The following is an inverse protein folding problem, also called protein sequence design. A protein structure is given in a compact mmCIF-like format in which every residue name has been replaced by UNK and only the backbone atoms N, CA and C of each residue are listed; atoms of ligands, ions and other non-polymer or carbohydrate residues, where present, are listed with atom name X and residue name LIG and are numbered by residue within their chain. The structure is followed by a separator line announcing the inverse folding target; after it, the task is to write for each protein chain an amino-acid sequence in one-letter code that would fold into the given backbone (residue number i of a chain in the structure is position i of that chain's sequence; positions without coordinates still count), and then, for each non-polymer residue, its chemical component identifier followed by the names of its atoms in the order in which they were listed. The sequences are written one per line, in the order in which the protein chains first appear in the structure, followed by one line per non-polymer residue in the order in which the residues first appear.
data_IF_686833384639
#
_entry.id   IF_686833384639
#
_cell.length_a   1.000
_cell.length_b   1.000
_cell.length_c   1.000
_cell.angle_alpha   90.00
_cell.angle_beta   90.00
_cell.angle_gamma   90.00
#
_symmetry.space_group_name_H-M   'P 1'
#
loop_
_entity.id
_entity.type
_entity.pdbx_description
1 polymer ?
#
# COMPACT_ATOMS: atom_id res chain seq x y z
N UNK A 1 17.86 52.49 -12.90
CA UNK A 1 17.70 51.92 -11.45
C UNK A 1 16.80 51.26 -11.22
N UNK A 2 16.35 49.98 -11.89
CA UNK A 2 15.28 49.39 -11.25
C UNK A 2 15.71 47.75 -11.80
N UNK A 3 16.78 47.25 -11.02
CA UNK A 3 16.59 45.89 -11.37
C UNK A 3 17.59 44.95 -9.85
N UNK A 4 17.55 45.50 -8.89
CA UNK A 4 18.22 45.06 -7.81
C UNK A 4 17.41 44.69 -6.59
N UNK A 5 16.32 44.32 -7.04
CA UNK A 5 15.67 43.52 -6.01
C UNK A 5 14.89 42.09 -5.85
N UNK A 6 15.60 41.04 -6.28
CA UNK A 6 15.46 39.87 -6.92
C UNK A 6 16.30 38.80 -6.46
N UNK A 7 16.94 39.41 -5.34
CA UNK A 7 17.97 38.10 -5.12
C UNK A 7 17.94 38.47 -3.60
N UNK A 8 17.19 38.65 -3.09
CA UNK A 8 17.25 38.44 -1.30
C UNK A 8 16.00 38.19 -0.75
N UNK A 9 15.98 36.54 -0.93
CA UNK A 9 15.07 35.68 0.16
C UNK A 9 15.18 34.58 -0.04
N UNK A 10 16.40 33.68 -0.03
CA UNK A 10 17.04 32.63 0.53
C UNK A 10 16.52 32.84 1.98
N UNK A 11 15.74 33.17 3.10
CA UNK A 11 15.23 32.11 3.87
C UNK A 11 15.05 30.84 3.92
N UNK A 12 15.98 30.57 4.93
CA UNK A 12 15.88 28.78 5.13
C UNK A 12 14.64 27.92 4.67
N UNK A 13 14.67 27.23 3.55
CA UNK A 13 14.45 25.90 3.00
C UNK A 13 14.36 24.54 4.39
N UNK A 14 15.03 25.04 5.34
CA UNK A 14 14.32 24.26 6.55
C UNK A 14 13.36 24.42 7.54
N UNK A 15 12.76 25.61 6.83
CA UNK A 15 11.22 25.71 7.96
C UNK A 15 10.22 25.41 6.80
N UNK A 16 9.97 24.94 5.62
CA UNK A 16 9.25 24.55 5.21
C UNK A 16 9.76 22.83 4.89
N UNK A 17 10.78 22.71 4.97
CA UNK A 17 11.10 20.83 5.17
C UNK A 17 10.12 20.61 6.37
N UNK A 18 10.27 21.24 7.71
CA UNK A 18 10.08 21.49 9.30
C UNK A 18 8.82 21.49 8.82
N UNK A 19 7.93 21.95 8.56
CA UNK A 19 6.40 22.06 8.13
C UNK A 19 5.59 21.01 7.69
N UNK A 20 6.46 20.35 6.41
CA UNK A 20 6.23 19.02 5.72
C UNK A 20 6.24 18.42 6.74
N UNK A 21 7.44 17.76 7.37
CA UNK A 21 7.54 16.77 8.21
C UNK A 21 6.76 16.78 9.50
N UNK A 22 6.42 17.87 10.23
CA UNK A 22 5.59 17.77 11.38
C UNK A 22 4.36 17.66 10.59
N UNK A 23 3.44 18.20 9.52
CA UNK A 23 2.60 17.57 8.98
C UNK A 23 2.05 16.18 8.56
N UNK A 24 3.46 15.60 8.22
CA UNK A 24 3.37 14.04 8.29
C UNK A 24 3.48 13.25 9.61
N UNK A 25 3.87 13.47 10.03
CA UNK A 25 3.98 12.66 11.61
C UNK A 25 2.16 13.16 11.83
N UNK A 26 1.96 14.43 11.92
CA UNK A 26 0.53 14.47 12.76
C UNK A 26 -0.94 13.40 11.77
N UNK A 27 -0.44 13.13 10.71
CA UNK A 27 -0.84 12.60 9.50
C UNK A 27 -1.17 10.60 10.20
N UNK A 28 0.46 10.45 10.50
CA UNK A 28 0.45 9.37 10.81
C UNK A 28 0.05 8.92 12.38
N UNK A 29 -0.37 9.87 13.05
CA UNK A 29 -0.65 10.17 14.35
C UNK A 29 -2.25 9.82 14.37
N UNK A 30 -2.65 10.21 13.60
CA UNK A 30 -4.20 10.53 12.98
C UNK A 30 -4.78 8.88 12.32
N UNK A 31 -3.94 8.77 11.98
CA UNK A 31 -4.21 7.22 11.29
C UNK A 31 -3.79 6.24 12.16
N UNK A 32 -2.44 6.16 13.11
CA UNK A 32 -2.95 5.14 14.14
C UNK A 32 -3.71 5.12 15.36
N UNK A 33 -4.71 6.66 15.55
CA UNK A 33 -5.14 6.71 16.41
C UNK A 33 -6.82 5.90 15.69
N UNK A 34 -7.24 6.00 14.25
CA UNK A 34 -7.60 5.54 14.01
C UNK A 34 -7.87 4.18 13.79
N UNK A 35 -6.95 3.40 13.56
CA UNK A 35 -6.81 1.99 13.38
C UNK A 35 -6.88 1.05 14.71
N UNK A 36 -6.98 2.01 16.17
CA UNK A 36 -7.64 1.63 17.16
C UNK A 36 -9.03 1.80 17.51
N UNK A 37 -10.18 2.35 16.77
CA UNK A 37 -11.23 2.40 17.21
C UNK A 37 -12.10 1.34 16.51
N UNK A 38 -13.02 0.30 17.53
CA UNK A 38 -13.48 -0.53 16.69
C UNK A 38 -14.92 -0.26 16.68
N UNK A 39 -14.89 -0.95 15.32
CA UNK A 39 -16.58 -0.76 14.43
C UNK A 39 -17.50 -1.29 15.78
N UNK A 40 -18.52 -1.00 16.23
CA UNK A 40 -19.73 -1.13 16.77
C UNK A 40 -20.38 -2.57 16.67
N UNK A 41 -20.32 -3.38 17.71
CA UNK A 41 -21.47 -4.60 17.34
C UNK A 41 -20.54 -5.83 17.54
N UNK A 42 -19.42 -5.66 17.42
CA UNK A 42 -18.63 -7.39 17.37
C UNK A 42 -18.19 -7.40 18.75
N UNK A 43 -17.70 -8.51 18.93
CA UNK A 43 -17.19 -8.86 20.02
C UNK A 43 -15.56 -9.33 19.93
N UNK A 44 -14.65 -8.58 20.72
CA UNK A 44 -13.62 -8.28 20.65
C UNK A 44 -12.41 -9.97 20.67
N UNK A 45 -12.94 -10.76 21.34
CA UNK A 45 -12.24 -11.81 21.82
C UNK A 45 -12.39 -12.79 21.04
N UNK A 46 -14.09 -13.56 19.96
CA UNK A 46 -14.32 -14.31 19.31
C UNK A 46 -13.25 -13.42 18.12
N UNK A 47 -13.47 -12.35 17.45
CA UNK A 47 -12.54 -11.76 16.49
C UNK A 47 -10.67 -12.11 16.75
N UNK A 48 -10.28 -11.80 17.82
CA UNK A 48 -8.72 -12.36 17.89
C UNK A 48 -8.67 -13.57 18.29
N UNK A 49 -9.37 -14.87 18.32
CA UNK A 49 -9.46 -16.09 18.21
C UNK A 49 -9.63 -16.78 16.71
N UNK A 50 -10.81 -16.27 15.98
CA UNK A 50 -10.69 -16.01 14.82
C UNK A 50 -9.30 -15.92 13.71
N UNK A 51 -8.60 -14.78 14.34
CA UNK A 51 -7.00 -14.38 13.30
C UNK A 51 -6.01 -14.88 14.05
N UNK A 52 -5.89 -15.32 15.42
CA UNK A 52 -5.07 -16.48 15.45
C UNK A 52 -4.95 -17.53 14.69
N UNK A 53 -6.52 -18.18 14.27
CA UNK A 53 -6.35 -19.10 13.42
C UNK A 53 -6.01 -19.38 12.37
N UNK A 54 -5.98 -17.79 11.65
CA UNK A 54 -5.95 -17.47 10.28
C UNK A 54 -4.72 -16.70 10.00
N UNK A 55 -3.92 -16.58 10.82
CA UNK A 55 -2.61 -15.51 11.10
C UNK A 55 -1.85 -15.93 9.51
N UNK A 56 -1.81 -17.59 9.47
CA UNK A 56 -0.76 -17.66 8.10
C UNK A 56 -1.56 -17.63 6.81
N UNK A 57 -2.79 -16.80 6.61
CA UNK A 57 -3.73 -16.87 5.27
C UNK A 57 -3.96 -15.18 5.35
N UNK A 58 -4.71 -15.07 3.91
CA UNK A 58 -4.53 -13.93 3.06
C UNK A 58 -5.06 -12.79 4.38
N UNK A 59 -6.32 -13.12 5.36
CA UNK A 59 -6.35 -12.42 6.39
C UNK A 59 -5.22 -11.81 6.91
N UNK A 60 -4.25 -12.59 7.32
CA UNK A 60 -3.14 -12.33 7.89
C UNK A 60 -2.47 -11.24 6.94
N UNK A 61 -2.56 -11.46 5.85
CA UNK A 61 -1.79 -10.19 4.39
C UNK A 61 -2.42 -8.99 5.08
N UNK A 62 -3.76 -8.95 4.74
CA UNK A 62 -4.72 -7.63 5.07
C UNK A 62 -4.02 -7.18 6.55
N UNK A 63 -4.05 -7.94 7.04
CA UNK A 63 -4.10 -7.16 8.56
C UNK A 63 -2.72 -6.31 8.39
N UNK A 64 -1.53 -7.38 8.30
CA UNK A 64 0.05 -6.67 7.67
C UNK A 64 -0.49 -5.50 7.06
N UNK A 65 -1.19 -5.06 5.50
CA UNK A 65 -1.13 -3.85 5.37
C UNK A 65 -1.98 -3.06 5.88
N UNK A 66 -2.88 -3.37 6.59
CA UNK A 66 -3.97 -2.51 7.47
C UNK A 66 -3.18 -2.16 8.93
N UNK A 67 -1.57 -2.18 9.32
CA UNK A 67 -1.69 -2.04 10.34
C UNK A 67 -2.05 -2.72 11.63
N UNK A 68 -2.77 -3.77 11.64
CA UNK A 68 -3.31 -4.16 12.79
C UNK A 68 -5.06 -3.66 12.68
N UNK A 69 -5.24 -3.14 11.93
CA UNK A 69 -6.57 -2.26 12.04
C UNK A 69 -7.70 -3.59 11.66
N UNK A 70 -7.30 -4.39 11.01
CA UNK A 70 -8.46 -5.72 10.36
C UNK A 70 -8.37 -6.64 11.88
N UNK A 71 -7.82 -6.44 12.42
CA UNK A 71 -7.61 -7.95 13.50
C UNK A 71 -8.34 -7.19 14.86
N UNK A 72 -8.45 -5.70 14.99
CA UNK A 72 -9.11 -5.16 15.84
C UNK A 72 -10.65 -4.48 15.30
N UNK A 73 -11.19 -5.06 14.09
CA UNK A 73 -11.81 -4.48 13.07
C UNK A 73 -12.20 -3.17 12.81
N UNK A 74 -11.09 -2.63 13.12
CA UNK A 74 -11.35 -0.62 13.30
C UNK A 74 -12.04 0.03 12.48
N UNK A 75 -12.12 0.74 12.38
CA UNK A 75 -12.48 1.83 11.28
C UNK A 75 -11.94 1.96 10.12
N UNK A 76 -10.56 1.47 10.05
CA UNK A 76 -9.66 1.38 8.96
C UNK A 76 -9.52 0.40 8.67
N UNK A 77 -10.16 -0.52 9.20
CA UNK A 77 -10.03 -2.19 8.66
C UNK A 77 -10.02 -2.22 7.46
N UNK A 78 -10.41 -2.42 6.23
CA UNK A 78 -10.37 -1.87 4.92
C UNK A 78 -8.70 -1.20 4.59
N UNK A 79 -8.51 -0.15 5.01
CA UNK A 79 -7.21 0.72 4.98
C UNK A 79 -7.37 1.03 3.64
N UNK A 80 -6.35 1.30 2.83
CA UNK A 80 -5.88 1.55 1.80
C UNK A 80 -6.38 1.19 0.62
N UNK A 81 -6.29 -0.60 0.92
CA UNK A 81 -6.31 -1.44 -0.12
C UNK A 81 -7.92 -0.95 -1.67
N UNK A 82 -8.79 -1.12 -1.10
CA UNK A 82 -9.77 -0.51 -2.36
C UNK A 82 -9.42 0.88 -3.15
N UNK A 83 -8.67 1.67 -3.01
CA UNK A 83 -7.99 2.77 -3.76
C UNK A 83 -6.80 1.90 -4.49
N UNK A 84 -5.66 1.51 -3.30
CA UNK A 84 -4.80 0.53 -4.75
C UNK A 84 -5.53 -0.22 -5.76
N UNK A 85 -6.22 -1.08 -5.18
CA UNK A 85 -7.15 -1.70 -6.44
C UNK A 85 -7.82 -1.24 -7.50
N UNK A 86 -8.64 0.43 -7.25
CA UNK A 86 -9.33 1.06 -8.36
C UNK A 86 -8.49 1.52 -8.75
N UNK A 87 -7.01 2.11 -8.02
CA UNK A 87 -5.76 3.18 -9.01
C UNK A 87 -5.29 1.63 -9.93
N UNK A 88 -4.70 0.97 -10.08
CA UNK A 88 -4.46 -0.35 -10.33
C UNK A 88 -5.48 -0.36 -11.78
N UNK A 89 -6.98 -1.02 -11.18
CA UNK A 89 -7.74 -1.51 -12.62
C UNK A 89 -7.89 0.04 -13.55
N UNK A 90 -8.19 1.28 -12.91
CA UNK A 90 -7.55 2.31 -13.59
C UNK A 90 -6.44 2.81 -14.54
N UNK A 91 -5.28 2.36 -13.85
CA UNK A 91 -4.42 2.50 -14.70
C UNK A 91 -3.93 1.34 -15.66
N UNK A 92 -4.80 0.18 -16.23
CA UNK A 92 -5.07 -0.73 -17.04
C UNK A 92 -5.80 -0.56 -17.88
N UNK A 93 -6.79 -0.15 -17.05
CA UNK A 93 -8.10 0.80 -18.18
C UNK A 93 -7.95 2.30 -18.82
N UNK A 94 -6.75 2.64 -19.05
CA UNK A 94 -6.06 3.88 -19.46
C UNK A 94 -5.14 3.35 -20.52
N UNK A 95 -4.91 2.13 -20.28
CA UNK A 95 -4.03 1.61 -21.53
C UNK A 95 -5.01 0.95 -22.48
N UNK A 96 -5.89 0.37 -22.24
CA UNK A 96 -7.03 -0.74 -23.02
C UNK A 96 -7.62 0.05 -23.49
N UNK A 97 -8.66 1.16 -22.61
CA UNK A 97 -9.83 1.89 -23.45
C UNK A 97 -9.12 2.59 -24.16
N UNK A 98 -9.18 3.63 -25.19
CA UNK A 98 -8.80 4.59 -26.16
C UNK A 98 -9.24 6.01 -25.91
N UNK A 99 -10.30 6.40 -25.27
CA UNK A 99 -11.03 7.13 -24.59
C UNK A 99 -10.51 7.48 -23.22
N UNK A 100 -9.99 6.73 -22.49
CA UNK A 100 -8.83 7.05 -21.37
C UNK A 100 -8.09 7.03 -21.65
N UNK A 101 -7.08 6.61 -22.52
CA UNK A 101 -5.91 6.85 -23.32
C UNK A 101 -5.83 8.61 -24.07
N UNK A 102 -7.04 8.65 -24.58
CA UNK A 102 -7.20 10.31 -24.94
C UNK A 102 -7.25 11.53 -23.86
N UNK A 103 -8.09 10.71 -22.25
CA UNK A 103 -7.77 11.42 -21.59
C UNK A 103 -6.56 11.72 -21.16
N UNK A 104 -5.69 10.56 -21.05
CA UNK A 104 -4.61 10.82 -20.31
C UNK A 104 -3.45 11.24 -21.19
N UNK A 105 -3.45 11.48 -22.39
CA UNK A 105 -2.27 12.38 -22.97
C UNK A 105 -3.06 13.88 -22.75
N UNK A 106 -4.00 14.30 -22.45
CA UNK A 106 -4.58 15.85 -22.23
C UNK A 106 -3.43 16.40 -20.83
N UNK A 107 -2.52 15.83 -20.47
CA UNK A 107 -1.42 16.21 -19.87
C UNK A 107 -2.35 16.11 -18.11
N UNK A 108 -1.98 17.54 -17.64
CA UNK A 108 -2.47 17.62 -15.95
C UNK A 108 -3.78 17.46 -16.06
N UNK A 109 -4.58 18.02 -16.73
CA UNK A 109 -6.25 17.94 -16.86
C UNK A 109 -6.65 16.65 -16.71
N UNK A 110 -6.10 15.62 -17.72
CA UNK A 110 -6.34 14.88 -17.83
C UNK A 110 -6.29 13.59 -16.63
N UNK A 111 -4.76 13.84 -16.17
CA UNK A 111 -4.35 13.43 -15.26
C UNK A 111 -5.49 13.43 -13.52
N UNK A 112 -6.40 14.95 -13.88
CA UNK A 112 -6.69 15.01 -12.55
C UNK A 112 -8.26 14.12 -12.43
N UNK A 113 -8.75 14.23 -14.11
CA UNK A 113 -9.82 13.37 -14.39
C UNK A 113 -10.00 11.71 -14.01
N UNK A 114 -8.49 11.45 -14.37
CA UNK A 114 -8.23 9.87 -14.10
C UNK A 114 -8.13 9.64 -12.32
N UNK A 115 -7.91 10.40 -11.20
CA UNK A 115 -7.61 10.07 -10.28
C UNK A 115 -8.66 10.24 -9.36
N UNK A 116 -10.38 11.65 -10.24
CA UNK A 116 -11.39 11.21 -9.66
C UNK A 116 -11.82 9.83 -10.11
N UNK A 117 -11.59 9.77 -11.51
CA UNK A 117 -12.60 7.89 -11.71
C UNK A 117 -11.80 6.62 -10.71
N UNK A 118 -10.79 7.34 -10.27
CA UNK A 118 -10.12 6.50 -9.47
C UNK A 118 -10.85 6.68 -7.82
N UNK A 119 -11.43 6.95 -7.27
CA UNK A 119 -11.69 7.96 -5.67
C UNK A 119 -13.42 7.32 -6.23
N UNK A 120 -13.99 7.30 -7.46
CA UNK A 120 -15.61 6.67 -7.77
C UNK A 120 -15.08 4.99 -7.71
N UNK A 121 -14.12 4.77 -8.77
CA UNK A 121 -13.40 3.42 -8.29
C UNK A 121 -13.61 2.54 -6.72
N UNK A 122 -13.11 3.51 -6.03
CA UNK A 122 -12.73 3.53 -4.58
C UNK A 122 -13.85 3.15 -4.11
N UNK A 123 -15.19 4.06 -4.12
CA UNK A 123 -16.03 4.17 -3.38
C UNK A 123 -16.88 2.60 -3.87
N UNK A 124 -16.86 2.33 -4.99
CA UNK A 124 -17.04 1.45 -5.64
C UNK A 124 -17.16 0.04 -4.80
N UNK A 125 -15.60 0.15 -5.22
CA UNK A 125 -14.64 -1.43 -4.24
C UNK A 125 -15.00 -1.75 -2.81
N UNK A 126 -15.15 -0.57 -2.47
CA UNK A 126 -14.48 -0.46 -0.78
C UNK A 126 -16.52 -0.82 -0.57
N UNK A 127 -17.33 -0.02 -0.78
CA UNK A 127 -18.86 -0.47 -0.93
C UNK A 127 -19.12 -2.14 -0.48
N UNK A 128 -18.29 -2.84 -1.96
CA UNK A 128 -18.58 -4.09 -2.24
C UNK A 128 -18.08 -4.81 -1.40
N UNK A 129 -17.14 -4.88 -0.85
CA UNK A 129 -15.94 -5.22 0.23
C UNK A 129 -16.60 -5.21 1.47
N UNK A 130 -17.07 -3.52 1.99
CA UNK A 130 -17.37 -3.92 3.24
C UNK A 130 -19.01 -5.00 3.45
N UNK A 131 -19.60 -4.36 2.56
CA UNK A 131 -20.59 -5.61 2.51
C UNK A 131 -19.98 -7.13 2.26
N UNK A 132 -19.38 -7.40 1.91
CA UNK A 132 -19.14 -8.97 1.93
C UNK A 132 -18.05 -9.19 3.05
N UNK A 133 -17.49 -8.34 3.42
CA UNK A 133 -16.96 -8.46 5.11
C UNK A 133 -18.49 -8.91 6.04
N UNK A 134 -19.08 -7.49 6.22
CA UNK A 134 -20.27 -7.01 7.12
C UNK A 134 -21.23 -8.44 7.34
N UNK A 135 -21.28 -9.70 5.89
CA UNK A 135 -22.24 -10.59 6.06
C UNK A 135 -21.46 -11.72 6.71
N UNK A 136 -19.87 -11.92 6.10
CA UNK A 136 -19.14 -12.87 6.23
C UNK A 136 -19.09 -13.48 7.96
N UNK A 137 -18.98 -11.97 8.35
CA UNK A 137 -18.74 -11.94 9.79
C UNK A 137 -20.24 -12.32 10.48
N UNK A 138 -21.28 -11.61 10.25
CA UNK A 138 -22.53 -12.59 10.74
C UNK A 138 -22.60 -13.96 10.55
N UNK A 139 -21.81 -14.18 9.52
CA UNK A 139 -22.27 -15.80 9.29
C UNK A 139 -21.38 -16.85 10.36
N UNK A 140 -20.59 -15.96 11.09
CA UNK A 140 -19.72 -16.79 12.17
C UNK A 140 -20.66 -16.45 13.31
N UNK A 141 -20.77 -17.38 13.90
CA UNK A 141 -21.65 -17.47 15.16
C UNK A 141 -20.76 -17.03 16.68
N UNK A 142 -21.56 -16.11 17.60
CA UNK A 142 -20.74 -15.41 18.18
C UNK A 142 -19.77 -14.29 18.11
N UNK A 143 -19.69 -14.21 16.89
CA UNK A 143 -18.95 -12.74 16.78
C UNK A 143 -19.61 -11.47 16.48
N UNK A 144 -20.82 -11.44 15.87
CA UNK A 144 -21.67 -10.27 16.31
C UNK A 144 -22.55 -10.60 17.24
N UNK A 145 -22.45 -9.14 18.11
CA UNK A 145 -23.48 -9.29 19.21
C UNK A 145 -25.12 -9.25 18.87
N UNK A 146 -25.52 -8.58 17.71
CA UNK A 146 -27.04 -8.18 17.74
C UNK A 146 -26.51 -8.02 16.20
N UNK A 147 -27.05 -9.65 15.61
CA UNK A 147 -26.91 -10.01 14.20
C UNK A 147 -28.11 -8.92 13.21
N UNK A 148 -28.18 -8.58 12.31
CA UNK A 148 -29.27 -8.04 11.65
C UNK A 148 -28.92 -6.64 10.61
N UNK A 149 -29.66 -6.28 9.96
CA UNK A 149 -29.76 -5.35 8.80
C UNK A 149 -29.07 -4.44 9.67
N UNK A 150 -29.40 -3.34 10.74
CA UNK A 150 -28.56 -2.70 11.41
C UNK A 150 -27.09 -2.63 11.33
N UNK A 151 -26.71 -3.78 11.72
CA UNK A 151 -25.30 -3.64 11.82
C UNK A 151 -24.83 -3.69 10.26
N UNK A 152 -25.27 -4.49 9.58
CA UNK A 152 -24.58 -4.43 8.07
C UNK A 152 -24.39 -2.61 7.97
N UNK A 153 -25.41 -1.83 7.94
CA UNK A 153 -26.24 -0.98 7.59
C UNK A 153 -24.79 0.40 8.07
N UNK A 154 -24.64 -0.04 9.14
CA UNK A 154 -23.80 0.88 10.07
C UNK A 154 -22.07 0.41 10.04
N UNK A 155 -21.82 -1.13 9.81
CA UNK A 155 -20.78 -1.52 9.35
C UNK A 155 -19.92 -1.21 8.34
N UNK A 156 -21.09 -0.60 7.44
CA UNK A 156 -21.11 -0.60 6.11
C UNK A 156 -20.71 0.94 5.92
N UNK A 157 -21.28 1.75 6.48
CA UNK A 157 -21.60 3.08 6.19
C UNK A 157 -19.70 3.11 6.96
N UNK A 158 -19.79 2.85 8.20
CA UNK A 158 -18.25 3.06 8.76
C UNK A 158 -17.32 3.02 8.10
N UNK A 159 -17.18 1.39 7.33
CA UNK A 159 -16.19 0.87 6.74
C UNK A 159 -15.63 1.72 5.71
N UNK A 160 -16.51 2.36 4.62
CA UNK A 160 -16.72 3.45 3.67
C UNK A 160 -16.14 4.34 3.88
N UNK A 161 -16.55 4.75 5.15
CA UNK A 161 -16.48 6.58 5.59
C UNK A 161 -14.94 6.57 5.77
N UNK A 162 -14.64 5.62 6.30
CA UNK A 162 -12.81 5.05 7.23
C UNK A 162 -11.86 5.17 5.84
N UNK A 163 -12.37 3.87 5.14
CA UNK A 163 -11.45 3.83 3.52
C UNK A 163 -11.73 5.03 2.59
N UNK A 164 -12.37 6.12 2.87
CA UNK A 164 -12.50 7.25 2.36
C UNK A 164 -12.02 8.49 2.52
N UNK A 165 -12.09 8.15 4.37
CA UNK A 165 -10.87 9.18 4.96
C UNK A 165 -9.44 8.70 4.98
N UNK A 166 -9.08 7.58 4.98
CA UNK A 166 -7.60 7.20 4.92
C UNK A 166 -7.27 7.20 3.23
N UNK A 167 -8.07 7.59 2.14
CA UNK A 167 -7.42 8.13 1.01
C UNK A 167 -7.59 9.48 0.72
N UNK A 168 -8.24 10.30 1.65
CA UNK A 168 -8.09 11.87 1.52
C UNK A 168 -6.91 11.86 2.11
N UNK A 169 -6.71 11.09 3.43
CA UNK A 169 -5.43 12.09 4.25
C UNK A 169 -3.46 11.05 3.70
N UNK A 170 -3.89 10.02 2.42
CA UNK A 170 -3.07 9.56 1.50
C UNK A 170 -2.82 11.18 0.79
N UNK A 171 -3.80 11.45 -0.05
CA UNK A 171 -3.74 12.73 -0.77
C UNK A 171 -3.27 13.70 -0.47
N UNK A 172 -3.24 13.98 1.29
CA UNK A 172 -3.30 15.16 2.22
C UNK A 172 -1.49 15.29 2.21
N UNK A 173 -1.10 13.84 2.89
CA UNK A 173 0.11 13.49 3.10
C UNK A 173 0.96 14.04 1.88
N UNK A 174 0.46 13.16 0.35
CA UNK A 174 1.05 13.91 -0.74
C UNK A 174 1.29 15.14 -1.18
N UNK A 175 0.27 15.97 -0.91
CA UNK A 175 0.49 17.26 -1.37
C UNK A 175 1.08 18.21 -0.41
N UNK A 176 0.96 17.75 1.21
CA UNK A 176 1.36 18.98 1.98
C UNK A 176 2.32 18.12 2.89
N UNK A 177 3.05 16.74 2.91
CA UNK A 177 4.01 16.27 3.48
C UNK A 177 5.17 15.92 2.74
N UNK A 178 5.75 14.82 2.74
CA UNK A 178 7.10 14.38 2.06
C UNK A 178 6.46 12.92 0.98
N UNK A 179 6.77 13.14 -0.19
CA UNK A 179 6.72 11.68 -1.04
C UNK A 179 5.28 11.17 -1.30
N UNK A 180 5.14 10.12 -1.46
CA UNK A 180 4.13 9.86 -1.68
C UNK A 180 3.54 8.85 -0.10
N UNK A 181 2.03 9.82 -0.18
CA UNK A 181 1.48 9.77 0.86
C UNK A 181 0.73 8.45 1.15
N UNK A 182 0.31 7.58 0.16
CA UNK A 182 -0.47 6.31 -0.14
C UNK A 182 0.94 5.28 0.56
N UNK A 183 2.28 5.25 -0.22
CA UNK A 183 2.95 4.29 -0.02
C UNK A 183 3.70 4.59 1.74
N UNK A 184 3.40 5.79 2.04
CA UNK A 184 3.97 6.15 3.45
C UNK A 184 2.64 5.55 4.08
N UNK A 185 1.33 5.68 4.18
CA UNK A 185 0.46 5.14 5.21
C UNK A 185 0.73 3.39 5.10
N UNK A 186 0.88 2.98 3.51
CA UNK A 186 1.27 1.16 3.96
C UNK A 186 2.20 1.04 4.80
N UNK A 187 3.64 1.71 4.81
CA UNK A 187 5.02 1.86 5.11
C UNK A 187 4.15 1.54 6.95
N UNK A 188 3.81 2.83 7.41
CA UNK A 188 3.78 3.11 8.54
C UNK A 188 2.61 1.65 9.28
N UNK A 189 2.11 1.35 8.13
CA UNK A 189 0.56 -0.25 8.65
C UNK A 189 2.22 -1.33 8.97
N UNK A 190 2.88 -1.52 7.77
CA UNK A 190 3.63 -2.45 7.86
C UNK A 190 4.22 -2.41 8.99
N UNK A 191 5.03 -1.15 9.47
CA UNK A 191 6.42 -1.10 10.23
C UNK A 191 5.61 -0.86 11.99
N UNK A 192 4.19 -0.59 12.10
CA UNK A 192 3.55 -0.75 12.98
C UNK A 192 3.86 -2.27 13.91
N UNK A 193 3.66 -3.61 12.63
CA UNK A 193 3.68 -4.89 13.40
C UNK A 193 4.88 -4.97 13.90
N UNK A 194 6.07 -4.45 13.58
CA UNK A 194 7.44 -4.21 13.66
C UNK A 194 7.77 -4.55 15.34
N UNK A 195 7.53 -3.65 16.00
CA UNK A 195 7.47 -4.08 17.85
C UNK A 195 7.02 -5.19 18.40
N UNK A 196 5.85 -5.92 17.88
CA UNK A 196 5.14 -6.92 18.12
C UNK A 196 6.46 -8.03 17.56
N UNK A 197 6.52 -8.41 16.40
CA UNK A 197 7.22 -9.35 15.86
C UNK A 197 8.46 -9.38 16.88
N UNK A 198 9.46 -8.28 16.76
CA UNK A 198 10.56 -8.36 17.58
C UNK A 198 10.53 -9.00 19.03
N UNK A 199 8.85 -7.99 19.62
CA UNK A 199 8.80 -8.68 21.24
C UNK A 199 8.69 -10.69 20.88
N UNK A 200 7.53 -10.89 20.10
CA UNK A 200 7.43 -11.98 19.91
C UNK A 200 8.76 -13.13 19.57
N UNK A 201 9.69 -12.90 19.14
CA UNK A 201 10.77 -13.29 18.88
C UNK A 201 11.81 -13.63 19.84
N UNK A 202 12.23 -12.56 21.04
CA UNK A 202 12.69 -12.20 22.09
C UNK A 202 11.49 -13.27 23.20
N UNK A 203 10.30 -13.45 22.86
CA UNK A 203 10.03 -14.26 23.61
C UNK A 203 9.71 -16.27 23.04
N UNK A 204 10.16 -16.60 21.83
CA UNK A 204 10.43 -17.62 21.77
C UNK A 204 12.44 -17.66 21.66
N UNK A 205 12.83 -17.23 22.50
CA UNK A 205 14.08 -17.04 22.79
C UNK A 205 13.66 -17.44 24.34
N UNK A 206 13.09 -16.58 25.05
CA UNK A 206 12.77 -16.61 26.72
C UNK A 206 12.43 -18.07 27.04
N UNK A 207 10.84 -18.69 25.85
CA UNK A 207 10.38 -19.91 25.78
C UNK A 207 11.21 -20.97 25.81
N UNK A 208 12.82 -20.85 25.37
CA UNK A 208 13.80 -22.59 25.17
C UNK A 208 12.81 -22.56 23.28
N UNK A 209 12.22 -22.63 22.92
CA UNK A 209 11.59 -22.55 21.66
C UNK A 209 12.31 -22.28 20.22
N UNK A 210 13.31 -21.63 20.39
CA UNK A 210 14.03 -21.00 19.86
C UNK A 210 15.71 -20.56 20.35
N UNK A 211 16.48 -20.91 19.68
CA UNK A 211 18.37 -21.02 20.06
C UNK A 211 18.18 -19.46 19.68
N UNK A 212 19.14 -18.63 20.38
CA UNK A 212 19.85 -17.61 20.23
C UNK A 212 20.35 -17.83 18.52
N UNK A 213 21.27 -18.46 18.91
CA UNK A 213 21.98 -18.97 17.21
C UNK A 213 20.98 -18.06 16.06
N UNK A 214 19.95 -19.28 16.41
CA UNK A 214 18.76 -18.67 15.36
C UNK A 214 18.06 -17.21 15.42
N UNK A 215 17.93 -16.91 16.54
CA UNK A 215 17.51 -15.41 16.28
C UNK A 215 18.40 -14.61 15.76
N UNK A 216 20.07 -14.34 15.73
CA UNK A 216 21.33 -13.77 15.37
C UNK A 216 20.83 -14.20 13.89
N UNK A 217 21.03 -15.20 13.37
CA UNK A 217 20.77 -15.71 11.68
C UNK A 217 19.47 -15.18 11.28
N UNK A 218 18.34 -14.57 11.94
CA UNK A 218 17.03 -14.10 11.44
C UNK A 218 17.46 -12.61 11.60
N UNK A 219 17.89 -12.07 12.39
CA UNK A 219 17.77 -10.58 12.65
C UNK A 219 19.45 -9.98 11.50
N UNK A 220 20.49 -11.06 11.13
CA UNK A 220 21.52 -10.85 10.20
C UNK A 220 21.02 -11.30 8.66
N UNK A 221 19.89 -12.07 8.45
CA UNK A 221 19.44 -12.13 7.18
C UNK A 221 18.38 -10.86 6.93
N UNK A 222 17.50 -10.58 8.07
CA UNK A 222 16.59 -9.31 7.88
C UNK A 222 17.46 -8.12 7.38
N UNK A 223 18.64 -7.79 7.87
CA UNK A 223 19.86 -6.97 7.82
C UNK A 223 20.11 -6.49 6.45
N UNK A 224 20.44 -8.07 6.08
CA UNK A 224 21.51 -8.63 4.97
C UNK A 224 20.32 -8.33 3.68
N UNK A 225 19.02 -8.67 3.83
CA UNK A 225 18.39 -8.57 2.51
C UNK A 225 17.99 -7.21 2.37
N UNK A 226 17.51 -6.42 3.44
CA UNK A 226 17.20 -4.94 3.73
C UNK A 226 18.22 -3.84 2.40
N UNK A 227 19.40 -4.34 3.25
CA UNK A 227 20.66 -3.59 2.63
C UNK A 227 21.11 -3.72 1.55
N UNK A 228 20.41 -4.92 0.48
CA UNK A 228 20.06 -5.62 -0.58
C UNK A 228 19.38 -4.88 -0.95
N UNK A 229 18.74 -4.97 -1.01
CA UNK A 229 17.09 -4.15 -1.67
C UNK A 229 17.89 -2.58 -1.42
N UNK A 230 17.75 -2.13 -0.77
CA UNK A 230 18.27 -0.54 -0.58
C UNK A 230 19.60 -0.06 -1.46
N UNK A 231 20.30 -1.12 -1.75
CA UNK A 231 21.48 -1.14 -2.68
C UNK A 231 20.85 -1.50 -4.01
N UNK A 232 20.20 -2.19 -4.46
CA UNK A 232 19.56 -2.38 -5.98
C UNK A 232 18.80 -1.27 -6.15
N UNK A 233 17.61 -0.54 -5.23
CA UNK A 233 16.81 0.76 -5.32
C UNK A 233 17.79 2.22 -5.77
N UNK A 234 18.79 1.95 -5.24
CA UNK A 234 20.15 3.15 -5.08
C UNK A 234 20.47 3.02 -6.27
N UNK A 235 20.49 2.19 -6.97
CA UNK A 235 21.68 1.83 -8.02
C UNK A 235 21.37 2.61 -9.25
N UNK A 236 22.50 3.38 -9.84
CA UNK A 236 22.00 4.65 -11.46
C UNK A 236 22.97 3.79 -12.15
N UNK A 237 22.41 3.78 -13.32
CA UNK A 237 23.53 3.91 -14.72
C UNK A 237 23.81 5.05 -14.68
N UNK A 238 24.91 5.45 -14.95
CA UNK A 238 25.53 6.86 -15.71
C UNK A 238 25.75 6.97 -16.77
N UNK A 239 25.26 7.56 -17.65
CA UNK A 239 24.98 7.49 -19.11
C UNK A 239 26.24 8.86 -19.16
N UNK A 240 27.56 8.68 -19.77
CA UNK A 240 27.95 9.75 -20.21
C UNK A 240 27.61 10.81 -21.55
N UNK A 241 27.01 12.31 -21.05
CA UNK A 241 26.72 13.22 -22.02
C UNK A 241 27.91 13.73 -22.39
N UNK A 242 28.66 13.58 -23.68
CA UNK A 242 29.49 14.76 -23.98
C UNK A 242 28.91 16.25 -24.84
N UNK A 243 28.92 17.45 -23.79
CA UNK A 243 28.13 18.32 -24.76
C UNK A 243 29.20 19.22 -25.95
N UNK A 244 29.30 19.36 -26.99
CA UNK A 244 29.64 20.11 -27.77
C UNK A 244 30.82 21.30 -27.09
N UNK A 245 32.11 21.35 -27.83
CA UNK A 245 32.91 22.48 -27.55
C UNK A 245 32.35 23.44 -28.11
N UNK A 246 32.00 24.53 -27.54
CA UNK A 246 31.27 26.21 -28.11
C UNK A 246 32.23 27.19 -27.71
N UNK A 247 33.29 27.19 -29.28
CA UNK A 247 33.42 28.74 -29.26
C UNK A 247 32.56 30.07 -29.19
N UNK A 248 32.80 30.52 -28.05
CA UNK A 248 32.71 32.35 -28.32
C UNK A 248 33.50 33.41 -28.58
N UNK A 249 33.43 33.87 -29.71
CA UNK A 249 34.90 34.87 -30.25
C UNK A 249 36.00 33.99 -29.99
N UNK A 250 37.47 34.56 -29.17
CA UNK A 250 38.73 34.12 -29.55
C UNK A 250 38.74 33.01 -27.98
N UNK A 251 37.70 32.11 -27.41
CA UNK A 251 37.87 31.37 -26.24
C UNK A 251 37.17 30.17 -26.50
N UNK A 252 37.68 29.02 -26.48
CA UNK A 252 36.94 27.51 -26.09
C UNK A 252 36.33 27.53 -24.81
N UNK A 253 35.27 27.46 -24.65
CA UNK A 253 34.35 26.92 -23.93
C UNK A 253 34.68 25.23 -23.97
N UNK A 254 35.24 24.67 -22.71
CA UNK A 254 35.80 23.39 -22.78
C UNK A 254 34.15 22.43 -22.51
N UNK A 255 33.65 21.26 -23.59
CA UNK A 255 32.52 20.95 -22.87
C UNK A 255 32.61 20.22 -22.05
N UNK A 256 31.89 20.89 -20.51
CA UNK A 256 31.63 20.01 -19.52
C UNK A 256 31.35 18.56 -19.86
N UNK A 257 31.36 17.28 -19.33
CA UNK A 257 30.87 16.49 -19.25
C UNK A 257 29.78 16.14 -18.28
N UNK A 258 28.42 15.64 -18.96
CA UNK A 258 27.63 15.77 -17.87
C UNK A 258 26.96 14.32 -17.83
N UNK A 259 26.58 13.57 -16.76
CA UNK A 259 26.11 12.23 -16.51
C UNK A 259 24.53 12.10 -16.52
N UNK A 260 23.73 11.71 -17.47
CA UNK A 260 22.20 11.27 -17.19
C UNK A 260 22.19 9.87 -16.19
N UNK A 261 21.54 10.28 -15.14
CA UNK A 261 21.77 9.32 -14.15
C UNK A 261 20.23 8.47 -14.63
N UNK A 262 19.71 7.10 -14.86
CA UNK A 262 19.19 5.98 -15.39
C UNK A 262 18.88 5.23 -13.77
N UNK A 263 18.15 4.79 -13.33
CA UNK A 263 17.37 4.33 -12.10
C UNK A 263 17.77 2.66 -13.03
N UNK A 264 18.33 1.70 -12.20
CA UNK A 264 17.89 -0.26 -12.46
C UNK A 264 16.93 -0.47 -11.85
N UNK A 265 15.96 -0.32 -11.58
CA UNK A 265 14.57 -0.28 -11.16
C UNK A 265 13.34 0.94 -11.04
N UNK A 266 12.93 1.46 -13.01
CA UNK A 266 12.47 1.98 -12.50
C UNK A 266 11.06 2.24 -12.46
N UNK A 267 10.27 0.84 -11.85
CA UNK A 267 8.90 0.25 -11.37
C UNK A 267 9.15 0.82 -9.88
N UNK A 268 10.29 0.43 -9.33
CA UNK A 268 10.27 0.75 -7.78
C UNK A 268 9.04 -0.42 -7.32
N UNK A 269 8.80 -0.23 -6.21
CA UNK A 269 8.05 -0.79 -5.64
C UNK A 269 6.07 -1.29 -6.28
N UNK A 270 6.04 -0.58 -7.24
CA UNK A 270 4.87 -0.27 -7.29
C UNK A 270 4.26 -2.14 -8.03
N UNK A 271 4.88 -2.76 -8.78
CA UNK A 271 4.97 -4.05 -9.33
C UNK A 271 4.56 -5.55 -8.53
N UNK A 272 5.26 -5.17 -7.14
CA UNK A 272 4.91 -6.55 -6.33
C UNK A 272 3.64 -5.64 -5.73
N UNK A 273 3.11 -4.72 -5.14
CA UNK A 273 1.67 -3.80 -4.76
C UNK A 273 0.69 -4.21 -5.48
N UNK A 274 1.26 -4.18 -7.14
CA UNK A 274 0.19 -4.80 -8.20
C UNK A 274 -0.18 -6.01 -8.25
N UNK A 275 0.22 -6.79 -8.10
CA UNK A 275 0.37 -8.33 -8.37
C UNK A 275 -0.02 -9.30 -7.05
N UNK A 276 0.05 -8.27 -5.63
CA UNK A 276 -0.68 -9.15 -4.80
C UNK A 276 -1.84 -8.20 -4.53
N UNK A 277 -2.27 -6.96 -5.03
CA UNK A 277 -3.94 -6.96 -5.22
C UNK A 277 -4.33 -7.71 -5.97
N UNK A 278 -3.89 -7.63 -7.38
CA UNK A 278 -4.58 -8.78 -8.37
C UNK A 278 -4.85 -10.17 -7.72
N UNK A 279 -4.18 -10.80 -7.12
CA UNK A 279 -4.25 -11.97 -6.82
C UNK A 279 -5.42 -11.77 -5.34
N UNK A 280 -5.11 -11.22 -4.61
CA UNK A 280 -6.00 -10.93 -3.46
C UNK A 280 -7.54 -10.86 -3.45
N UNK A 281 -7.93 -9.85 -4.52
CA UNK A 281 -8.91 -9.11 -4.89
C UNK A 281 -10.13 -10.38 -5.70
N UNK A 282 -9.21 -11.66 -6.20
CA UNK A 282 -10.22 -12.80 -6.32
C UNK A 282 -10.15 -13.78 -5.34
N UNK A 283 -9.53 -13.52 -4.50
CA UNK A 283 -9.08 -14.76 -3.67
C UNK A 283 -10.29 -14.64 -2.56
N UNK A 284 -10.58 -13.06 -1.97
CA UNK A 284 -11.40 -12.68 -1.61
C UNK A 284 -12.81 -12.59 -1.54
N UNK A 285 -12.52 -12.80 -2.71
CA UNK A 285 -14.57 -13.03 -3.36
C UNK A 285 -14.53 -14.82 -3.54
N UNK A 286 -13.47 -15.27 -3.58
CA UNK A 286 -13.69 -16.55 -3.29
C UNK A 286 -14.37 -16.70 -1.94
N UNK A 287 -13.77 -16.67 -1.22
CA UNK A 287 -13.67 -16.72 0.42
C UNK A 287 -15.12 -16.73 0.63
N UNK A 288 -15.60 -15.53 0.13
CA UNK A 288 -17.36 -15.07 0.69
C UNK A 288 -17.96 -15.85 -0.08
N UNK A 289 -17.82 -16.47 -1.15
CA UNK A 289 -18.79 -17.07 -1.57
C UNK A 289 -18.30 -18.72 -1.53
N UNK A 290 -17.24 -19.14 -1.11
CA UNK A 290 -16.91 -20.78 -0.31
C UNK A 290 -17.99 -21.04 0.72
N UNK A 291 -18.90 -20.72 1.40
CA UNK A 291 -19.93 -21.06 2.32
C UNK A 291 -21.18 -21.93 1.43
N UNK A 292 -21.25 -21.42 0.01
CA UNK A 292 -21.99 -21.91 -0.45
C UNK A 292 -21.83 -23.33 -0.98
N UNK A 293 -22.80 -24.47 -0.76
CA UNK A 293 -22.41 -26.00 -1.64
C UNK A 293 -21.96 -26.33 -2.63
N UNK A 294 -23.05 -25.14 -3.43
CA UNK A 294 -22.87 -25.58 -4.92
C UNK A 294 -21.65 -24.62 -5.36
N UNK A 295 -20.90 -23.84 -4.56
CA UNK A 295 -19.36 -23.29 -5.68
C UNK A 295 -18.18 -23.87 -4.81
N UNK A 296 -18.00 -25.10 -4.07
CA UNK A 296 -17.15 -26.06 -3.78
C UNK A 296 -15.90 -25.42 -4.38
N UNK A 297 -15.80 -25.61 -5.51
CA UNK A 297 -14.58 -25.04 -6.52
C UNK A 297 -14.07 -24.11 -7.01
N UNK A 298 -14.74 -22.81 -6.22
CA UNK A 298 -14.57 -21.24 -6.02
C UNK A 298 -13.49 -21.46 -4.40
N UNK A 299 -14.10 -22.30 -3.74
CA UNK A 299 -12.94 -22.64 -2.12
C UNK A 299 -11.58 -23.08 -2.20
N UNK A 300 -12.13 -24.17 -3.36
CA UNK A 300 -10.58 -25.32 -4.24
C UNK A 300 -9.78 -23.70 -4.70
N UNK A 301 -10.08 -22.99 -5.55
CA UNK A 301 -9.36 -22.06 -6.14
C UNK A 301 -8.66 -20.77 -5.20
N UNK A 302 -10.09 -20.55 -3.75
CA UNK A 302 -9.25 -19.86 -2.75
C UNK A 302 -7.96 -20.59 -1.94
N UNK A 303 -7.82 -21.83 -2.19
CA UNK A 303 -7.28 -22.71 -1.49
C UNK A 303 -5.88 -22.52 -2.20
N UNK A 304 -5.93 -22.63 -3.44
CA UNK A 304 -4.86 -22.30 -4.03
C UNK A 304 -3.64 -21.35 -4.26
N UNK A 305 -4.99 -20.27 -4.16
CA UNK A 305 -4.50 -18.63 -4.12
C UNK A 305 -3.81 -18.15 -2.49
N UNK A 306 -3.92 -19.56 -1.85
CA UNK A 306 -3.15 -19.15 -0.23
C UNK A 306 -1.86 -18.80 -0.44
N UNK A 307 -1.41 -17.88 0.36
CA UNK A 307 0.19 -17.67 0.65
C UNK A 307 0.53 -18.75 0.78
N UNK A 308 1.72 -19.42 0.32
CA UNK A 308 2.95 -20.45 0.51
C UNK A 308 2.16 -21.63 -0.78
N UNK A 309 1.34 -21.46 -1.23
CA UNK A 309 1.20 -22.09 -2.12
C UNK A 309 2.16 -22.14 -3.90
N UNK A 310 2.04 -22.98 -4.17
CA UNK A 310 2.92 -22.68 -5.58
C UNK A 310 2.29 -22.33 -6.66
N UNK A 311 0.98 -22.48 -6.76
CA UNK A 311 0.11 -21.69 -7.54
C UNK A 311 0.45 -19.64 -7.60
N UNK A 312 0.15 -19.53 -5.73
CA UNK A 312 -0.05 -17.98 -5.57
C UNK A 312 1.62 -17.49 -5.99
N UNK A 313 2.61 -18.27 -6.01
CA UNK A 313 3.99 -18.24 -5.79
C UNK A 313 4.17 -17.53 -7.54
N UNK A 314 3.99 -18.96 -7.96
CA UNK A 314 4.06 -18.31 -9.66
C UNK A 314 3.03 -17.42 -10.37
N UNK A 315 1.62 -17.06 -9.94
CA UNK A 315 1.18 -15.98 -10.63
C UNK A 315 1.51 -14.90 -9.92
N UNK A 316 2.16 -14.74 -8.70
CA UNK A 316 2.54 -13.35 -8.01
C UNK A 316 4.18 -12.93 -8.74
N UNK A 317 4.85 -13.83 -9.18
CA UNK A 317 6.17 -13.89 -10.02
C UNK A 317 6.20 -13.23 -11.34
N UNK A 318 4.98 -13.80 -11.75
CA UNK A 318 4.19 -13.59 -13.22
C UNK A 318 3.45 -12.20 -13.32
N UNK A 319 3.12 -11.79 -12.29
CA UNK A 319 2.25 -10.18 -12.52
C UNK A 319 3.14 -9.52 -12.04
N UNK A 320 4.25 -9.60 -10.99
CA UNK A 320 5.93 -8.78 -11.20
C UNK A 320 6.44 -8.64 -12.00
N UNK A 321 6.78 -9.37 -13.01
CA UNK A 321 7.20 -9.88 -14.29
C UNK A 321 6.56 -8.78 -15.19
N UNK A 322 5.17 -8.79 -15.14
CA UNK A 322 3.86 -8.56 -16.31
C UNK A 322 4.08 -6.95 -15.95
N UNK A 323 3.86 -6.58 -14.61
CA UNK A 323 4.20 -4.99 -14.10
C UNK A 323 4.84 -4.47 -14.05
N UNK A 324 6.40 -5.06 -14.50
CA UNK A 324 7.48 -3.99 -14.40
C UNK A 324 7.63 -4.11 -15.85
N UNK A 325 7.32 -4.75 -16.75
CA UNK A 325 7.40 -4.71 -18.07
C UNK A 325 6.30 -3.00 -18.96
N UNK A 326 5.39 -2.97 -18.15
CA UNK A 326 4.19 -1.89 -18.51
C UNK A 326 4.83 -0.42 -17.57
N UNK A 327 5.89 -0.43 -16.44
CA UNK A 327 6.66 0.34 -16.20
C UNK A 327 7.10 1.27 -17.30
#
# INVERSE_FOLDING_TARGET
MAKAQALGKTGPRYGDLKRRFVFLILALIVYRLGTHIPVQGINPDELANLFRQNEGGILGLFNMFSGGALSRFSIFALGIMPYISASIIMQLMSVVVPSLEAIKKEGEAGRRKITQYTRYGTVVLALVQAVGISVALESQPGLVIDPGMLFRFTTVITLLTGTMFVMWLGEQITERGLGNGISILIFAGIVAGLPSAVAGLFGLVGTGNMGVVSLLFIVALAVAVTAFVVFVERGQRKITVNYAKRQVGNRIYGGQSSHLPLKLNMAGVIPPIFASSIILFPATITSWFSSNENMRWLGDLAAGLAPRQPLYITLNATAIKIGRAHV
#
